data_IF_624493750711
#
_entry.id   IF_624493750711
#
_cell.length_a   1.000
_cell.length_b   1.000
_cell.length_c   1.000
_cell.angle_alpha   90.00
_cell.angle_beta   90.00
_cell.angle_gamma   90.00
#
_symmetry.space_group_name_H-M   'P 1'
#
loop_
_entity.id
_entity.type
_entity.pdbx_description
1 polymer ?
#
# COMPACT_ATOMS: atom_id res chain seq x y z
N UNK A 1 28.42 11.60 7.04
CA UNK A 1 28.07 11.32 5.83
C UNK A 1 27.42 9.32 5.56
N UNK A 2 26.22 8.58 6.05
CA UNK A 2 26.61 7.47 5.75
C UNK A 2 25.67 6.95 4.15
N UNK A 3 26.90 6.44 3.71
CA UNK A 3 26.80 5.20 2.79
C UNK A 3 25.43 5.14 2.98
N UNK A 4 24.33 5.21 2.34
CA UNK A 4 22.62 4.65 1.89
C UNK A 4 23.27 3.34 1.34
N UNK A 5 23.17 1.98 1.68
CA UNK A 5 23.74 0.78 1.01
C UNK A 5 21.91 0.13 0.39
N UNK A 6 21.37 0.52 -0.81
CA UNK A 6 20.15 0.14 -1.10
C UNK A 6 20.56 -1.62 -1.76
N UNK A 7 19.94 -2.37 -1.06
CA UNK A 7 20.19 -3.55 -1.41
C UNK A 7 18.98 -4.05 -2.32
N UNK A 8 19.49 -5.02 -3.78
CA UNK A 8 18.30 -5.34 -4.33
C UNK A 8 17.88 -6.92 -4.02
N UNK A 9 16.54 -7.20 -4.02
CA UNK A 9 15.51 -8.33 -3.56
C UNK A 9 15.03 -8.95 -4.69
N UNK A 10 15.50 -10.24 -5.26
CA UNK A 10 15.23 -10.83 -5.92
C UNK A 10 13.45 -11.29 -5.53
N UNK A 11 12.35 -11.28 -6.91
CA UNK A 11 11.32 -12.14 -6.79
C UNK A 11 11.14 -13.59 -7.16
N UNK A 12 10.89 -13.94 -6.52
CA UNK A 12 10.50 -15.70 -7.16
C UNK A 12 10.64 -15.61 -8.88
N UNK A 13 11.32 -17.26 -8.94
CA UNK A 13 10.69 -17.42 -10.40
C UNK A 13 9.72 -17.22 -10.68
N UNK A 14 8.51 -17.71 -10.28
CA UNK A 14 7.22 -17.46 -10.89
C UNK A 14 6.90 -16.21 -10.89
N UNK A 15 7.56 -15.64 -10.42
CA UNK A 15 7.31 -13.69 -10.45
C UNK A 15 8.39 -12.95 -11.56
N UNK A 16 9.00 -13.99 -11.97
CA UNK A 16 10.27 -13.24 -12.16
C UNK A 16 10.02 -12.96 -13.95
N UNK A 17 9.55 -14.05 -14.22
CA UNK A 17 8.73 -14.17 -15.60
C UNK A 17 7.76 -12.82 -16.26
N UNK A 18 6.98 -12.52 -15.15
CA UNK A 18 5.76 -11.67 -15.36
C UNK A 18 6.21 -10.45 -15.75
N UNK A 19 5.06 -9.61 -16.46
CA UNK A 19 5.19 -8.29 -16.95
C UNK A 19 4.98 -7.59 -15.47
N UNK A 20 6.02 -6.42 -15.61
CA UNK A 20 6.19 -5.74 -14.55
C UNK A 20 4.83 -4.40 -14.29
N UNK A 21 4.24 -4.35 -15.23
CA UNK A 21 2.76 -3.78 -15.17
C UNK A 21 1.81 -4.61 -14.84
N UNK A 22 1.99 -5.81 -14.25
CA UNK A 22 0.42 -7.00 -13.16
C UNK A 22 1.31 -6.92 -12.13
N UNK A 23 2.32 -6.40 -11.70
CA UNK A 23 2.93 -6.56 -10.15
C UNK A 23 2.58 -5.41 -9.56
N UNK A 24 2.18 -5.30 -8.48
CA UNK A 24 2.37 -4.01 -7.53
C UNK A 24 2.76 -4.80 -5.92
N UNK A 25 3.96 -4.07 -5.74
CA UNK A 25 4.50 -4.39 -4.27
C UNK A 25 3.88 -3.10 -3.42
N UNK A 26 3.34 -3.77 -2.16
CA UNK A 26 2.97 -3.09 -0.76
C UNK A 26 3.69 -3.69 0.16
N UNK A 27 3.41 -3.01 1.52
CA UNK A 27 3.66 -3.29 2.62
C UNK A 27 1.84 -4.11 3.42
N UNK A 28 2.39 -5.20 3.91
CA UNK A 28 1.32 -5.82 4.54
C UNK A 28 2.04 -6.23 5.89
N UNK A 29 1.55 -5.90 7.06
CA UNK A 29 1.83 -5.66 8.07
C UNK A 29 3.29 -5.15 8.32
N UNK A 30 4.18 -6.32 8.54
CA UNK A 30 5.78 -5.94 8.95
C UNK A 30 6.35 -7.00 7.66
N UNK A 31 5.59 -7.51 6.64
CA UNK A 31 6.13 -8.11 5.58
C UNK A 31 6.25 -7.45 3.97
N UNK A 32 6.69 -7.85 3.53
CA UNK A 32 6.79 -7.62 1.99
C UNK A 32 6.07 -8.68 1.17
N UNK A 33 5.01 -7.32 0.29
CA UNK A 33 3.98 -8.50 -0.04
C UNK A 33 4.07 -8.12 -1.97
N UNK A 34 3.92 -9.03 -2.60
CA UNK A 34 3.25 -8.38 -4.10
C UNK A 34 2.28 -8.98 -4.51
N UNK A 35 1.59 -8.09 -5.46
CA UNK A 35 0.41 -8.44 -5.90
C UNK A 35 0.91 -9.02 -7.32
N UNK A 36 0.01 -10.26 -7.67
CA UNK A 36 0.50 -10.24 -9.41
C UNK A 36 -0.96 -10.55 -9.84
N UNK A 37 -2.05 -9.48 -10.84
CA UNK A 37 -2.64 -9.88 -11.45
C UNK A 37 -2.57 -10.28 -12.89
N UNK A 38 -3.70 -12.00 -12.49
CA UNK A 38 -4.09 -12.08 -14.17
C UNK A 38 -5.21 -11.09 -14.35
N UNK A 39 -5.14 -10.78 -15.92
CA UNK A 39 -6.16 -10.47 -16.78
C UNK A 39 -6.76 -11.19 -17.76
N UNK A 40 -7.51 -11.23 -17.09
CA UNK A 40 -8.14 -12.47 -18.63
C UNK A 40 -9.62 -11.98 -19.11
N UNK A 41 -9.97 -12.04 -20.31
CA UNK A 41 -10.66 -11.16 -20.84
C UNK A 41 -12.05 -11.54 -20.46
N UNK A 42 -12.52 -12.45 -19.46
CA UNK A 42 -13.81 -12.84 -18.88
C UNK A 42 -14.20 -12.61 -17.47
N UNK A 43 -12.78 -12.34 -17.00
CA UNK A 43 -12.81 -12.06 -14.94
C UNK A 43 -10.60 -11.72 -14.98
N UNK A 44 -11.22 -11.34 -14.03
CA UNK A 44 -9.30 -11.11 -13.53
C UNK A 44 -9.51 -11.88 -11.88
N UNK A 45 -7.79 -12.32 -12.02
CA UNK A 45 -7.53 -12.58 -10.58
C UNK A 45 -6.38 -11.90 -9.89
N UNK A 46 -5.93 -11.96 -8.85
CA UNK A 46 -4.67 -11.43 -8.15
C UNK A 46 -4.57 -12.34 -7.17
N UNK A 47 -3.18 -12.89 -7.25
CA UNK A 47 -2.33 -13.53 -6.45
C UNK A 47 -1.44 -13.18 -5.67
N UNK A 48 -1.47 -13.52 -3.86
CA UNK A 48 -0.83 -11.93 -3.16
C UNK A 48 0.30 -13.41 -2.73
N UNK A 49 1.29 -12.92 -2.87
CA UNK A 49 2.81 -13.59 -2.50
C UNK A 49 3.61 -12.42 -1.42
N UNK A 50 3.68 -12.94 -0.24
CA UNK A 50 4.65 -12.71 0.76
C UNK A 50 6.02 -13.01 1.38
N UNK A 51 7.00 -12.40 1.56
CA UNK A 51 7.94 -12.21 1.74
C UNK A 51 7.61 -12.96 3.54
N UNK A 52 8.09 -14.27 4.14
CA UNK A 52 8.11 -14.08 5.11
C UNK A 52 9.22 -13.67 6.55
N UNK A 53 10.85 -13.94 5.53
CA UNK A 53 11.71 -13.57 6.13
C UNK A 53 12.48 -12.14 5.25
N UNK A 54 12.79 -10.79 5.74
CA UNK A 54 12.37 -10.01 5.04
C UNK A 54 14.05 -10.41 4.18
N UNK A 55 14.42 -10.35 2.92
CA UNK A 55 15.66 -10.16 2.11
C UNK A 55 16.44 -11.96 1.87
N UNK A 56 15.16 -12.73 2.28
CA UNK A 56 15.20 -14.21 2.21
C UNK A 56 14.36 -14.76 1.05
N UNK A 57 15.32 -14.70 -0.65
CA UNK A 57 14.46 -15.22 -1.52
C UNK A 57 13.34 -16.52 -1.08
N UNK A 58 14.12 -16.98 -0.61
CA UNK A 58 13.12 -18.93 -0.57
C UNK A 58 12.03 -18.33 0.64
N UNK A 59 12.25 -17.17 1.35
CA UNK A 59 10.53 -17.34 2.27
C UNK A 59 9.88 -16.70 1.76
N UNK A 60 9.38 -16.88 0.42
CA UNK A 60 8.58 -15.89 -0.54
C UNK A 60 7.33 -17.34 -1.00
N UNK A 61 6.09 -16.95 -0.28
CA UNK A 61 5.11 -17.92 0.02
C UNK A 61 4.00 -17.10 -0.64
N UNK A 62 3.13 -18.35 -1.54
CA UNK A 62 1.96 -17.38 -2.25
C UNK A 62 0.92 -18.13 -0.74
N UNK A 63 -0.28 -16.87 -0.46
CA UNK A 63 -0.68 -16.62 0.17
C UNK A 63 -2.42 -17.83 -0.40
N UNK A 64 -3.34 -16.45 -1.13
CA UNK A 64 -4.11 -16.62 -1.05
C UNK A 64 -4.69 -16.10 -3.34
N UNK A 65 -5.06 -16.73 -3.33
CA UNK A 65 -5.82 -16.15 -5.03
C UNK A 65 -7.30 -15.98 -4.91
N UNK A 66 -7.64 -14.58 -5.37
CA UNK A 66 -8.36 -13.77 -5.50
C UNK A 66 -9.38 -13.69 -6.00
N UNK A 67 -10.29 -13.77 -6.75
CA UNK A 67 -11.22 -13.57 -7.50
C UNK A 67 -11.59 -12.26 -7.74
N UNK A 68 -11.32 -11.32 -8.74
CA UNK A 68 -11.98 -10.22 -8.82
C UNK A 68 -13.26 -10.15 -9.44
N UNK A 69 -14.29 -9.64 -8.51
CA UNK A 69 -15.50 -9.54 -8.57
C UNK A 69 -16.00 -7.91 -8.70
N UNK A 70 -17.35 -7.87 -9.45
CA UNK A 70 -17.71 -6.64 -9.30
C UNK A 70 -17.15 -5.39 -9.64
N UNK A 71 -16.35 -5.36 -10.33
CA UNK A 71 -15.31 -4.65 -11.11
C UNK A 71 -14.17 -4.11 -10.01
N UNK A 72 -13.96 -5.34 -9.17
CA UNK A 72 -12.37 -4.81 -8.77
C UNK A 72 -11.11 -4.42 -9.64
N UNK A 73 -10.83 -3.58 -9.67
CA UNK A 73 -9.74 -3.49 -10.53
C UNK A 73 -7.91 -3.88 -9.91
N UNK A 74 -7.80 -2.96 -8.62
CA UNK A 74 -6.63 -2.89 -8.12
C UNK A 74 -6.55 -2.98 -6.14
N UNK A 75 -5.60 -3.54 -5.83
CA UNK A 75 -5.23 -3.56 -4.83
C UNK A 75 -4.95 -2.21 -3.85
N UNK A 76 -5.28 -1.34 -3.14
CA UNK A 76 -5.16 -0.04 -2.56
C UNK A 76 -4.57 -0.23 -1.46
N UNK A 77 -4.96 -1.47 -0.53
CA UNK A 77 -4.25 -1.59 0.79
C UNK A 77 -4.77 -2.78 1.61
N UNK A 78 -4.76 -2.97 2.80
CA UNK A 78 -5.15 -3.82 3.73
C UNK A 78 -5.63 -3.26 5.22
N UNK A 79 -6.99 -3.59 5.74
CA UNK A 79 -7.10 -3.52 6.86
C UNK A 79 -6.93 -4.43 7.89
N UNK A 80 -6.83 -3.93 9.45
CA UNK A 80 -6.34 -4.96 10.30
C UNK A 80 -7.40 -5.70 10.31
N UNK A 81 -8.85 -5.45 10.11
CA UNK A 81 -9.55 -6.84 10.55
C UNK A 81 -9.29 -7.97 9.11
N UNK A 82 -8.60 -7.85 8.44
CA UNK A 82 -8.23 -8.52 7.16
C UNK A 82 -8.42 -8.64 6.19
N UNK A 83 -9.73 -7.68 5.74
CA UNK A 83 -10.10 -7.26 4.93
C UNK A 83 -9.44 -6.11 3.66
N UNK A 84 -9.92 -6.58 2.28
CA UNK A 84 -8.60 -6.44 1.43
C UNK A 84 -9.10 -4.84 0.76
N UNK A 85 -8.78 -3.74 0.51
CA UNK A 85 -9.64 -2.59 -0.11
C UNK A 85 -8.98 -2.65 -1.81
N UNK A 86 -10.05 -2.67 -2.31
CA UNK A 86 -9.51 -2.38 -3.74
C UNK A 86 -10.38 -1.19 -4.25
N UNK A 87 -9.88 -0.80 -4.99
CA UNK A 87 -10.17 0.32 -6.36
C UNK A 87 -11.14 -0.39 -7.42
N UNK A 88 -12.31 0.24 -8.12
CA UNK A 88 -13.39 -0.47 -9.06
C UNK A 88 -13.18 0.46 -10.32
N UNK A 89 -13.95 -0.24 -11.48
CA UNK A 89 -13.75 0.56 -12.24
C UNK A 89 -14.93 1.31 -12.11
N UNK A 90 -15.63 1.70 -11.22
CA UNK A 90 -16.61 2.67 -10.78
C UNK A 90 -15.88 4.32 -10.35
N UNK A 91 -14.48 4.10 -9.94
CA UNK A 91 -13.89 4.64 -9.18
C UNK A 91 -14.34 4.88 -8.03
N UNK A 92 -14.54 3.65 -7.16
CA UNK A 92 -15.27 3.40 -6.03
C UNK A 92 -13.90 2.65 -5.17
N UNK A 93 -13.62 3.05 -4.08
CA UNK A 93 -12.79 2.55 -2.71
C UNK A 93 -13.52 1.25 -2.26
N UNK A 94 -13.88 -0.01 -2.16
CA UNK A 94 -14.45 -1.38 -1.42
C UNK A 94 -13.56 -1.91 -0.60
N UNK A 95 -14.17 -2.25 0.07
CA UNK A 95 -13.30 -3.65 1.03
C UNK A 95 -14.15 -5.20 0.85
N UNK A 96 -12.87 -5.63 0.56
CA UNK A 96 -13.41 -7.20 0.36
C UNK A 96 -12.68 -8.08 1.38
N UNK A 97 -13.81 -8.49 2.33
CA UNK A 97 -13.62 -9.98 3.02
C UNK A 97 -12.95 -11.10 1.99
N UNK A 98 -11.97 -11.65 2.25
CA UNK A 98 -11.61 -12.79 1.68
C UNK A 98 -12.25 -14.13 2.22
N UNK A 99 -12.32 -14.23 3.51
CA UNK A 99 -13.24 -15.65 4.10
C UNK A 99 -14.47 -15.68 3.77
N UNK A 100 -15.43 -14.40 3.52
CA UNK A 100 -16.80 -14.31 3.16
C UNK A 100 -17.31 -14.23 1.85
N UNK A 101 -16.60 -13.61 0.98
CA UNK A 101 -16.26 -13.12 -0.46
C UNK A 101 -17.27 -11.86 -0.64
N UNK A 102 -17.87 -11.30 0.28
CA UNK A 102 -18.53 -10.10 0.66
C UNK A 102 -17.84 -8.83 0.29
N UNK A 103 -17.95 -7.94 -1.15
CA UNK A 103 -18.02 -7.03 -1.37
C UNK A 103 -18.66 -5.47 -0.41
N UNK A 104 -17.88 -4.96 0.42
CA UNK A 104 -18.35 -3.62 1.25
C UNK A 104 -18.60 -2.39 -0.06
N UNK A 105 -18.97 -1.99 -0.06
CA UNK A 105 -18.97 -0.04 -0.59
C UNK A 105 -18.69 0.79 0.81
N UNK A 106 -17.14 1.53 0.53
CA UNK A 106 -16.93 2.30 1.84
C UNK A 106 -17.20 4.08 1.27
N UNK A 107 -18.25 4.21 0.28
CA UNK A 107 -18.48 5.31 -0.50
C UNK A 107 -17.46 6.35 -0.46
N UNK A 108 -16.32 6.25 -0.78
CA UNK A 108 -14.65 6.85 -1.02
C UNK A 108 -14.85 6.73 -2.85
N UNK A 109 -14.68 7.99 -3.21
CA UNK A 109 -14.72 8.08 -4.45
C UNK A 109 -13.25 8.41 -4.90
N UNK A 110 -12.83 7.89 -5.66
CA UNK A 110 -11.24 8.13 -6.59
C UNK A 110 -11.14 7.66 -7.68
N UNK A 111 -9.72 8.16 -8.73
CA UNK A 111 -9.09 7.53 -9.59
C UNK A 111 -8.82 6.23 -8.77
N UNK A 112 -8.37 5.04 -9.86
CA UNK A 112 -7.76 3.52 -9.35
C UNK A 112 -6.63 4.56 -9.29
N UNK A 113 -5.99 4.71 -9.62
CA UNK A 113 -4.54 5.77 -8.93
C UNK A 113 -4.16 6.29 -8.30
N UNK A 114 -5.46 7.13 -8.11
CA UNK A 114 -5.03 8.48 -6.88
C UNK A 114 -5.44 7.69 -5.47
N UNK A 115 -5.74 6.25 -4.84
CA UNK A 115 -6.12 5.97 -4.01
C UNK A 115 -5.01 5.42 -3.04
N UNK A 116 -4.56 5.69 -1.94
CA UNK A 116 -3.27 5.51 -1.31
C UNK A 116 -3.67 5.53 -0.06
N UNK A 117 -3.46 3.83 0.66
CA UNK A 117 -3.96 3.57 2.25
C UNK A 117 -2.20 2.96 2.79
N UNK A 118 -2.27 4.15 3.69
CA UNK A 118 -0.81 4.22 4.99
C UNK A 118 -1.51 3.20 5.89
N UNK A 119 0.01 2.47 6.32
CA UNK A 119 -0.43 2.06 8.25
C UNK A 119 -0.29 3.52 8.66
N UNK A 120 -0.71 3.88 9.72
CA UNK A 120 -0.62 4.26 10.77
C UNK A 120 0.07 3.98 11.64
N UNK A 121 0.96 4.10 11.94
CA UNK A 121 2.28 4.15 13.26
C UNK A 121 2.14 5.39 14.11
N UNK A 122 1.92 5.33 15.05
CA UNK A 122 1.94 6.24 16.20
C UNK A 122 3.28 6.61 16.41
N UNK A 123 3.88 7.67 16.16
CA UNK A 123 4.96 8.06 16.53
C UNK A 123 4.77 9.33 17.87
N UNK A 124 5.70 9.18 18.86
CA UNK A 124 5.95 10.28 19.63
C UNK A 124 6.52 11.53 19.69
N UNK A 125 6.32 11.97 18.37
CA UNK A 125 6.41 13.01 17.81
C UNK A 125 5.43 14.01 17.89
N UNK A 126 5.63 15.11 18.79
CA UNK A 126 4.52 16.12 19.04
C UNK A 126 4.83 16.73 17.96
N UNK A 127 3.70 16.79 17.15
CA UNK A 127 2.63 17.43 16.09
C UNK A 127 2.72 18.99 17.11
N UNK A 128 3.54 19.71 17.00
CA UNK A 128 3.84 21.25 17.68
C UNK A 128 2.42 22.10 16.48
N UNK A 129 1.44 22.46 16.91
CA UNK A 129 0.55 23.20 16.29
C UNK A 129 1.32 24.81 15.97
N UNK A 130 1.77 24.72 14.70
CA UNK A 130 2.36 25.78 14.08
C UNK A 130 0.87 26.58 13.74
N UNK A 131 0.28 27.29 14.52
CA UNK A 131 -0.77 27.83 14.26
C UNK A 131 -0.22 29.02 13.35
N UNK A 132 -0.38 28.96 11.73
CA UNK A 132 0.05 29.97 11.23
C UNK A 132 0.00 31.90 11.36
N UNK A 133 0.66 32.19 12.28
CA UNK A 133 1.04 33.84 12.20
C UNK A 133 1.79 33.61 11.07
N UNK A 134 1.55 33.79 10.10
CA UNK A 134 2.07 34.72 8.62
C UNK A 134 1.71 35.86 8.52
N UNK A 135 2.79 36.63 9.16
CA UNK A 135 2.93 38.18 9.23
C UNK A 135 4.57 38.58 9.40
N UNK A 136 5.41 38.35 8.42
CA UNK A 136 6.53 38.90 8.27
C UNK A 136 6.56 40.39 9.04
N UNK A 137 7.20 40.54 10.00
CA UNK A 137 7.47 41.73 10.55
C UNK A 137 7.87 41.48 12.04
N UNK A 138 8.20 40.97 12.43
CA UNK A 138 9.20 40.51 14.04
C UNK A 138 10.97 40.18 14.06
N UNK A 139 11.34 41.05 12.60
CA UNK A 139 12.38 41.30 12.48
C UNK A 139 12.77 42.90 13.97
N UNK A 140 13.98 41.89 14.59
CA UNK A 140 14.17 43.26 16.09
C UNK A 140 13.77 42.54 17.08
N UNK A 141 14.35 42.31 18.60
CA UNK A 141 14.46 41.55 19.62
C UNK A 141 14.33 40.25 19.64
N UNK A 142 15.36 39.22 20.02
CA UNK A 142 16.86 39.36 21.02
C UNK A 142 18.08 39.19 19.97
N UNK A 143 18.51 39.96 19.19
CA UNK A 143 19.70 39.51 19.61
C UNK A 143 20.05 40.15 20.73
N UNK A 144 21.43 39.36 21.67
CA UNK A 144 21.58 39.92 22.69
C UNK A 144 20.61 39.41 23.82
N UNK A 145 21.31 38.33 24.50
CA UNK A 145 22.02 38.35 25.90
C UNK A 145 22.31 36.80 26.59
N UNK A 146 23.84 36.36 26.59
CA UNK A 146 24.31 35.82 26.84
C UNK A 146 23.81 34.36 27.45
#
# INVERSE_FOLDING_TARGET
>A
MADELFGKIMLPDELSQERAANLYIMALDESVAVVKFDREIHGGSCILWVMKEYGVVESWSRLHSIELVEGMERIVGFRKNGDILFSTNKSELVSYCPNTRVVNKLGIFGTSRSLYVGNYLETLLLLQDHSCIVEGLAKEIKSMSI
#
